data_IF_923056705028
#
_entry.id   IF_923056705028
#
_cell.length_a   1.000
_cell.length_b   1.000
_cell.length_c   1.000
_cell.angle_alpha   90.00
_cell.angle_beta   90.00
_cell.angle_gamma   90.00
#
_symmetry.space_group_name_H-M   'P 1'
#
loop_
_entity.id
_entity.type
_entity.pdbx_description
1 polymer ?
#
# COMPACT_ATOMS: atom_id res chain seq x y z
N UNK A 1 12.81 -12.32 -63.17
CA UNK A 1 12.67 -11.30 -62.17
C UNK A 1 11.74 -11.69 -61.52
N UNK A 2 11.08 -12.22 -60.26
CA UNK A 2 10.34 -12.07 -59.54
C UNK A 2 10.77 -12.18 -58.24
N UNK A 3 10.18 -11.11 -57.13
CA UNK A 3 10.00 -10.79 -56.06
C UNK A 3 10.89 -11.69 -54.40
N UNK A 4 11.99 -10.64 -54.35
CA UNK A 4 12.27 -11.11 -52.81
C UNK A 4 12.36 -9.71 -51.89
N UNK A 5 10.93 -9.09 -51.53
CA UNK A 5 10.79 -8.46 -50.52
C UNK A 5 9.15 -8.88 -49.97
N UNK A 6 9.40 -9.68 -49.29
CA UNK A 6 8.48 -9.84 -48.03
C UNK A 6 9.13 -10.87 -46.75
N UNK A 7 9.69 -10.50 -46.00
CA UNK A 7 10.04 -11.41 -44.65
C UNK A 7 11.31 -10.50 -43.24
N UNK A 8 10.61 -8.84 -43.55
CA UNK A 8 11.56 -8.75 -42.52
C UNK A 8 10.72 -7.94 -41.51
N UNK A 9 9.57 -7.73 -41.47
CA UNK A 9 8.87 -6.87 -40.45
C UNK A 9 8.17 -7.83 -39.39
N UNK A 10 8.15 -8.40 -39.30
CA UNK A 10 7.35 -10.02 -38.49
C UNK A 10 8.04 -9.85 -36.91
N UNK A 11 9.71 -9.92 -36.73
CA UNK A 11 10.17 -10.04 -35.53
C UNK A 11 10.27 -9.13 -34.89
N UNK A 12 10.13 -7.85 -35.10
CA UNK A 12 10.53 -6.42 -34.19
C UNK A 12 9.27 -6.36 -33.61
N UNK A 13 7.84 -6.73 -33.61
CA UNK A 13 6.97 -6.63 -32.66
C UNK A 13 6.40 -7.29 -31.55
N UNK A 14 7.24 -8.57 -31.48
CA UNK A 14 7.08 -9.36 -30.47
C UNK A 14 7.75 -9.07 -28.78
N UNK A 15 8.76 -8.35 -29.05
CA UNK A 15 9.82 -7.59 -27.88
C UNK A 15 8.92 -6.59 -27.55
N UNK A 16 8.09 -5.73 -28.26
CA UNK A 16 7.48 -4.71 -27.78
C UNK A 16 6.29 -4.73 -26.99
N UNK A 17 5.74 -6.03 -27.19
CA UNK A 17 4.33 -6.61 -26.51
C UNK A 17 4.54 -7.33 -25.45
N UNK A 18 5.57 -8.04 -24.96
CA UNK A 18 5.77 -8.45 -23.60
C UNK A 18 6.13 -7.19 -22.48
N UNK A 19 6.61 -6.59 -22.91
CA UNK A 19 6.97 -4.72 -22.09
C UNK A 19 6.09 -4.18 -22.06
N UNK A 20 5.40 -3.97 -22.82
CA UNK A 20 3.97 -3.04 -22.63
C UNK A 20 2.91 -3.72 -21.73
N UNK A 21 2.71 -5.22 -21.56
CA UNK A 21 1.72 -5.86 -20.64
C UNK A 21 2.46 -6.13 -19.63
N UNK A 22 3.44 -5.81 -18.76
CA UNK A 22 3.79 -5.78 -17.36
C UNK A 22 3.42 -4.41 -16.60
N UNK A 23 3.92 -3.82 -17.71
CA UNK A 23 3.85 -2.24 -17.15
C UNK A 23 2.31 -2.08 -17.28
N UNK A 24 1.05 -2.52 -17.89
CA UNK A 24 0.15 -2.32 -17.55
C UNK A 24 -0.73 -3.11 -16.65
N UNK A 25 -0.10 -4.32 -16.70
CA UNK A 25 -0.44 -5.29 -15.28
C UNK A 25 -0.33 -4.60 -14.12
N UNK A 26 0.92 -3.78 -13.87
CA UNK A 26 1.23 -3.47 -12.58
C UNK A 26 0.36 -1.83 -12.25
N UNK A 27 0.01 -0.78 -13.50
CA UNK A 27 -0.99 -0.24 -13.45
C UNK A 27 -2.09 -0.69 -13.14
N UNK A 28 -2.68 -1.67 -13.65
CA UNK A 28 -4.28 -2.21 -13.07
C UNK A 28 -4.50 -2.47 -11.77
N UNK A 29 -3.32 -2.77 -11.17
CA UNK A 29 -3.58 -3.28 -9.73
C UNK A 29 -3.96 -1.71 -8.97
N UNK A 30 -3.99 -1.15 -9.70
CA UNK A 30 -4.70 0.30 -8.74
C UNK A 30 -6.05 0.16 -8.95
N UNK A 31 -6.92 -0.27 -7.99
CA UNK A 31 -8.67 -0.77 -8.23
C UNK A 31 -8.59 0.32 -6.01
N UNK A 32 -9.34 1.29 -6.27
CA UNK A 32 -9.99 2.06 -5.58
C UNK A 32 -11.00 1.78 -4.69
N UNK A 33 -11.54 1.74 -3.13
CA UNK A 33 -12.37 1.73 -2.93
C UNK A 33 -12.91 3.07 -2.85
N UNK A 34 -13.83 3.70 -2.52
CA UNK A 34 -14.15 4.88 -2.08
C UNK A 34 -15.23 5.43 -1.26
N UNK A 35 -14.76 5.93 0.16
CA UNK A 35 -15.58 6.51 1.09
C UNK A 35 -16.35 7.64 0.75
N UNK A 36 -17.52 8.14 0.52
CA UNK A 36 -17.86 8.94 -0.41
C UNK A 36 -18.38 10.08 0.75
N UNK A 37 -18.25 9.73 2.05
CA UNK A 37 -18.81 11.07 3.09
C UNK A 37 -18.25 11.26 3.88
N UNK A 38 -17.93 12.55 4.80
CA UNK A 38 -17.52 12.52 5.95
C UNK A 38 -18.12 11.93 6.83
N UNK A 39 -17.35 11.63 7.73
CA UNK A 39 -17.56 10.82 8.94
C UNK A 39 -16.49 11.09 10.15
N UNK A 40 -16.86 10.38 11.08
CA UNK A 40 -16.39 10.96 12.50
C UNK A 40 -16.70 9.36 12.90
N UNK A 41 -15.58 8.80 14.10
CA UNK A 41 -15.32 7.47 14.60
C UNK A 41 -14.40 7.72 15.33
N UNK A 42 -14.37 6.63 16.27
CA UNK A 42 -12.95 6.48 17.57
C UNK A 42 -11.83 5.19 17.30
N UNK A 43 -10.56 6.21 16.88
CA UNK A 43 -9.31 5.79 16.76
C UNK A 43 -8.94 4.73 17.83
N UNK A 44 -8.45 3.73 17.83
CA UNK A 44 -7.60 2.57 18.92
C UNK A 44 -8.45 1.94 19.78
N UNK A 45 -10.17 2.22 19.51
CA UNK A 45 -11.09 1.73 20.57
C UNK A 45 -10.78 -0.35 20.80
N UNK A 46 -10.63 -0.23 21.33
CA UNK A 46 -10.75 -2.24 21.99
C UNK A 46 -9.18 -2.45 22.14
N UNK A 47 -8.16 -1.62 21.29
CA UNK A 47 -7.00 -2.13 21.35
C UNK A 47 -5.32 -1.33 22.22
N UNK A 48 -6.05 0.12 22.30
CA UNK A 48 -5.04 0.99 22.58
C UNK A 48 -5.52 1.83 23.84
N UNK A 49 -4.62 2.13 25.05
CA UNK A 49 -4.93 2.59 26.37
C UNK A 49 -5.73 4.01 26.30
N UNK A 50 -5.56 5.10 25.18
CA UNK A 50 -5.61 6.13 24.62
C UNK A 50 -6.53 6.33 23.12
N UNK A 51 -7.53 6.43 23.56
CA UNK A 51 -8.71 6.64 22.27
C UNK A 51 -8.84 8.42 21.89
N UNK A 52 -9.29 8.51 20.57
CA UNK A 52 -9.88 9.56 20.19
C UNK A 52 -10.55 10.17 19.30
N UNK A 53 -11.45 10.68 19.14
CA UNK A 53 -12.49 11.14 18.21
C UNK A 53 -11.02 11.77 17.07
N UNK A 54 -11.57 10.96 15.43
CA UNK A 54 -11.26 11.49 14.21
C UNK A 54 -12.30 11.68 13.46
N UNK A 55 -12.34 12.61 12.85
CA UNK A 55 -13.03 13.02 11.29
C UNK A 55 -12.72 13.01 10.22
N UNK A 56 -12.73 12.22 9.04
CA UNK A 56 -12.44 11.80 8.20
C UNK A 56 -13.24 12.24 6.74
N UNK A 57 -12.90 13.10 6.09
CA UNK A 57 -12.94 13.30 4.69
C UNK A 57 -13.31 12.20 3.87
N UNK A 58 -13.71 12.55 2.22
CA UNK A 58 -14.10 11.59 1.90
C UNK A 58 -12.63 10.81 1.15
N UNK A 59 -12.20 10.25 1.14
CA UNK A 59 -11.07 9.58 0.58
C UNK A 59 -11.55 7.99 -0.27
N UNK A 60 -10.17 7.79 -0.98
CA UNK A 60 -10.01 6.83 -1.64
C UNK A 60 -9.45 6.01 -1.23
N UNK A 61 -8.94 4.63 -0.94
CA UNK A 61 -7.70 3.91 -0.46
C UNK A 61 -7.56 2.25 -2.02
N UNK A 62 -6.52 2.19 -1.94
CA UNK A 62 -6.20 0.65 -3.22
C UNK A 62 -6.87 -0.66 -2.12
N UNK A 63 -7.33 -1.39 -2.97
CA UNK A 63 -7.97 -2.19 -2.55
C UNK A 63 -6.91 -3.53 -2.14
N UNK A 64 -5.80 -3.26 -2.73
CA UNK A 64 -4.39 -3.94 -2.39
C UNK A 64 -3.53 -3.21 -1.89
N UNK A 65 -2.22 -4.13 -1.47
CA UNK A 65 -0.94 -3.08 -1.12
C UNK A 65 -0.49 -2.89 -2.24
N UNK A 66 0.59 -2.26 -2.32
CA UNK A 66 1.00 -1.84 -3.48
C UNK A 66 2.46 -3.02 -3.86
N UNK A 67 1.52 -3.64 -5.02
CA UNK A 67 2.38 -4.94 -5.96
C UNK A 67 3.46 -4.11 -6.40
N UNK A 68 4.39 -5.07 -6.47
CA UNK A 68 5.97 -4.82 -6.89
C UNK A 68 5.94 -4.29 -8.43
N UNK A 69 5.14 -5.06 -9.30
CA UNK A 69 4.71 -4.72 -10.35
C UNK A 69 4.59 -3.18 -10.74
N UNK A 70 3.54 -2.46 -9.99
CA UNK A 70 3.61 -1.45 -9.83
C UNK A 70 4.40 -0.97 -9.49
N UNK A 71 5.07 -1.03 -8.40
CA UNK A 71 6.63 -0.22 -7.66
C UNK A 71 7.37 -0.28 -8.68
N UNK A 72 7.78 -1.62 -9.44
CA UNK A 72 9.28 -1.54 -10.28
C UNK A 72 8.64 -0.11 -11.39
N UNK A 73 7.45 -0.42 -12.49
CA UNK A 73 6.97 0.13 -13.16
C UNK A 73 7.19 1.66 -12.76
N UNK A 74 6.69 2.08 -12.11
CA UNK A 74 6.47 3.80 -11.73
C UNK A 74 7.93 3.96 -11.52
N UNK A 75 9.03 3.53 -10.56
CA UNK A 75 10.46 3.87 -10.61
C UNK A 75 10.89 4.03 -11.72
N UNK A 76 10.84 3.09 -12.78
CA UNK A 76 12.03 2.85 -13.45
C UNK A 76 11.91 3.96 -14.53
N UNK A 77 10.36 4.68 -14.50
CA UNK A 77 9.99 5.65 -15.06
C UNK A 77 10.00 6.85 -15.10
N UNK A 78 10.17 7.44 -13.13
CA UNK A 78 10.02 8.17 -12.36
C UNK A 78 11.23 8.52 -12.47
N UNK A 79 12.44 7.62 -12.40
CA UNK A 79 14.47 7.96 -12.64
C UNK A 79 14.23 8.44 -13.73
N UNK A 80 13.41 8.58 -15.08
CA UNK A 80 14.09 9.04 -16.17
C UNK A 80 13.37 10.68 -16.43
N UNK A 81 12.34 10.88 -14.83
CA UNK A 81 12.32 12.40 -15.11
C UNK A 81 12.70 13.26 -13.83
N UNK A 82 13.55 12.84 -13.07
CA UNK A 82 14.30 12.98 -12.25
C UNK A 82 13.52 12.88 -10.86
N UNK A 83 13.48 11.67 -10.28
CA UNK A 83 13.20 10.88 -9.23
C UNK A 83 14.28 10.26 -8.51
N UNK A 84 14.26 10.02 -7.32
CA UNK A 84 15.78 9.03 -6.93
C UNK A 84 14.67 8.81 -5.92
N UNK A 85 15.33 7.32 -5.68
CA UNK A 85 15.10 6.27 -4.69
C UNK A 85 15.82 5.87 -3.94
N UNK A 86 16.32 5.84 -2.21
CA UNK A 86 17.42 5.18 -1.98
C UNK A 86 17.24 3.78 -2.34
N UNK A 87 16.27 2.77 -1.58
CA UNK A 87 15.98 1.59 -1.94
C UNK A 87 14.99 1.18 -3.08
N UNK A 88 15.50 0.43 -4.19
CA UNK A 88 15.11 -0.17 -5.45
C UNK A 88 13.41 -0.75 -5.10
N UNK A 89 13.67 -1.17 -3.83
CA UNK A 89 12.62 -2.48 -3.44
C UNK A 89 12.33 -3.88 -3.93
N UNK A 90 11.84 -4.99 -3.87
CA UNK A 90 11.88 -6.08 -4.08
C UNK A 90 10.22 -6.53 -4.15
N UNK A 91 9.83 -7.92 -4.74
CA UNK A 91 8.90 -8.35 -5.06
C UNK A 91 8.89 -9.32 -3.95
N UNK A 92 7.76 -9.45 -2.39
CA UNK A 92 7.63 -9.89 -1.38
C UNK A 92 8.56 -10.29 -1.05
N UNK A 93 8.85 -10.86 -0.04
CA UNK A 93 10.25 -11.20 0.99
C UNK A 93 11.31 -12.08 0.62
N UNK A 94 10.95 -12.59 -0.52
CA UNK A 94 12.20 -13.02 -0.89
C UNK A 94 12.83 -13.23 -2.50
N UNK A 95 11.85 -11.67 -3.04
CA UNK A 95 12.58 -11.19 -4.54
C UNK A 95 13.95 -10.72 -4.12
N UNK A 96 14.46 -10.47 -5.41
CA UNK A 96 15.65 -9.80 -5.83
C UNK A 96 15.40 -7.97 -5.28
N UNK A 97 16.53 -7.65 -4.81
CA UNK A 97 16.51 -6.08 -4.82
C UNK A 97 16.49 -5.23 -5.83
N UNK A 98 15.97 -4.37 -6.72
CA UNK A 98 15.45 -3.68 -7.74
C UNK A 98 15.74 -4.39 -9.38
N UNK A 99 15.41 -5.78 -8.75
CA UNK A 99 15.43 -6.45 -10.42
C UNK A 99 14.09 -6.28 -11.19
N UNK A 100 14.10 -6.15 -12.59
CA UNK A 100 12.97 -6.40 -13.30
C UNK A 100 11.71 -7.21 -12.55
N UNK A 101 10.32 -6.72 -12.48
CA UNK A 101 9.31 -7.62 -12.09
C UNK A 101 9.11 -8.74 -12.82
N UNK A 102 8.72 -10.25 -12.95
CA UNK A 102 8.84 -11.15 -12.97
C UNK A 102 7.52 -11.83 -13.16
N UNK A 103 6.89 -12.91 -14.04
CA UNK A 103 5.89 -13.32 -13.72
C UNK A 103 5.40 -14.50 -12.24
N UNK A 104 6.56 -14.17 -11.65
CA UNK A 104 6.57 -15.01 -10.08
C UNK A 104 6.31 -13.90 -9.02
N UNK A 105 6.62 -12.75 -9.38
CA UNK A 105 6.63 -11.35 -8.21
C UNK A 105 5.62 -10.55 -8.71
N UNK A 106 5.45 -10.32 -9.87
CA UNK A 106 4.47 -8.87 -10.12
C UNK A 106 3.02 -8.63 -9.41
N UNK A 107 2.33 -9.91 -8.96
CA UNK A 107 1.26 -9.71 -7.96
C UNK A 107 1.91 -9.55 -6.29
N UNK A 108 3.36 -10.15 -5.92
CA UNK A 108 3.46 -9.65 -4.71
C UNK A 108 3.70 -7.92 -3.88
N UNK A 109 3.48 -8.24 -3.09
CA UNK A 109 3.72 -6.48 -1.91
C UNK A 109 4.99 -6.19 -2.38
N UNK A 110 5.21 -4.69 -2.83
CA UNK A 110 6.72 -4.45 -2.95
C UNK A 110 7.51 -4.36 -1.28
N UNK A 111 8.48 -4.60 -1.05
CA UNK A 111 8.77 -4.68 0.28
C UNK A 111 10.41 -4.09 -0.32
N UNK A 112 11.76 -4.33 1.21
CA UNK A 112 12.80 -3.15 1.12
C UNK A 112 12.74 -2.21 0.36
N UNK A 113 11.81 -1.86 1.36
CA UNK A 113 11.42 0.33 0.73
C UNK A 113 11.40 0.79 2.01
N UNK A 114 11.84 2.06 2.41
CA UNK A 114 11.71 2.72 3.52
C UNK A 114 10.23 3.51 3.46
N UNK A 115 10.04 4.41 4.07
CA UNK A 115 9.00 5.57 4.41
C UNK A 115 9.14 6.60 3.32
N UNK A 116 10.39 7.31 3.26
CA UNK A 116 10.59 7.94 1.89
C UNK A 116 10.82 7.42 0.93
N UNK A 117 11.02 6.60 0.53
CA UNK A 117 11.00 5.97 -0.59
C UNK A 117 9.19 6.00 -0.85
N UNK A 118 8.60 5.33 0.00
CA UNK A 118 6.90 5.24 -0.11
C UNK A 118 6.19 6.31 -0.55
N UNK A 119 6.35 7.37 0.02
CA UNK A 119 5.84 9.05 -0.12
C UNK A 119 6.94 9.69 -1.58
N UNK A 120 8.04 9.38 -1.69
CA UNK A 120 8.59 10.23 -3.04
C UNK A 120 7.88 9.04 -4.23
N UNK A 121 7.55 8.14 -4.11
CA UNK A 121 6.83 7.04 -5.16
C UNK A 121 5.79 7.58 -5.22
N UNK A 122 5.15 8.16 -4.30
CA UNK A 122 3.64 8.28 -4.20
C UNK A 122 3.53 9.48 -5.19
N UNK A 123 4.24 10.91 -4.88
CA UNK A 123 4.74 11.53 -5.67
C UNK A 123 4.85 11.32 -7.10
N UNK A 124 5.71 10.35 -7.65
CA UNK A 124 6.20 10.04 -8.74
C UNK A 124 5.00 9.43 -9.75
N UNK A 125 4.38 8.47 -9.15
CA UNK A 125 3.09 7.84 -9.35
C UNK A 125 1.83 9.02 -9.84
N UNK A 126 1.75 9.97 -9.05
CA UNK A 126 0.65 11.10 -9.01
C UNK A 126 1.30 11.69 -10.42
N UNK A 127 2.46 12.07 -10.69
CA UNK A 127 2.96 12.95 -12.06
C UNK A 127 2.66 12.30 -13.05
N UNK A 128 3.35 10.85 -13.20
CA UNK A 128 3.04 10.02 -14.17
C UNK A 128 1.71 9.58 -14.52
N UNK A 129 0.63 9.68 -13.42
CA UNK A 129 -1.04 9.89 -13.79
C UNK A 129 -1.16 11.11 -14.36
N UNK A 130 -0.69 12.38 -14.42
CA UNK A 130 -1.31 13.63 -14.45
C UNK A 130 -1.82 14.39 -13.24
N UNK A 131 -1.31 13.43 -12.62
CA UNK A 131 -1.90 14.18 -10.93
C UNK A 131 -1.43 14.78 -10.10
N UNK A 132 -2.14 15.66 -9.18
CA UNK A 132 -0.82 17.34 -8.58
C UNK A 132 0.02 16.09 -7.66
N UNK A 133 1.33 16.14 -6.93
CA UNK A 133 1.75 15.35 -5.91
C UNK A 133 1.40 15.90 -4.91
N UNK A 134 0.91 15.03 -4.03
CA UNK A 134 0.82 15.13 -2.16
C UNK A 134 1.83 15.83 -1.19
N UNK A 135 3.28 15.60 -1.57
CA UNK A 135 3.73 15.66 -0.83
C UNK A 135 5.36 16.84 -0.94
N UNK A 136 5.58 18.08 -0.53
CA UNK A 136 6.00 19.62 -0.64
C UNK A 136 7.18 19.72 0.24
N UNK A 137 8.10 20.14 -0.08
CA UNK A 137 9.23 21.07 0.71
C UNK A 137 9.69 22.11 0.14
N UNK A 138 9.32 22.88 1.02
CA UNK A 138 9.66 24.69 0.50
C UNK A 138 8.70 24.64 -0.82
N UNK A 139 7.94 24.50 -0.98
CA UNK A 139 6.81 24.75 -1.82
C UNK A 139 7.31 23.61 -3.17
N UNK A 140 8.68 23.37 -2.91
CA UNK A 140 8.92 22.33 -4.46
C UNK A 140 8.63 20.50 -3.93
N UNK A 141 8.06 20.18 -5.00
CA UNK A 141 7.40 18.35 -5.37
C UNK A 141 8.79 18.00 -4.50
N UNK A 142 8.44 16.92 -3.48
CA UNK A 142 9.36 15.69 -2.84
C UNK A 142 9.57 14.80 -4.20
N UNK A 143 11.14 14.62 -4.38
CA UNK A 143 11.35 14.00 -5.77
C UNK A 143 12.70 12.91 -5.43
N UNK A 144 13.21 13.44 -3.86
CA UNK A 144 14.46 12.17 -3.59
C UNK A 144 14.21 11.67 -2.15
N UNK A 145 14.06 10.59 -1.97
CA UNK A 145 14.24 9.82 -0.66
C UNK A 145 15.43 9.62 -0.12
N UNK A 146 16.31 10.20 -0.49
CA UNK A 146 17.76 10.07 0.33
C UNK A 146 18.17 11.68 0.89
N UNK A 147 16.99 12.44 0.55
CA UNK A 147 17.38 13.91 1.51
C UNK A 147 16.24 13.45 2.77
N UNK A 148 16.60 12.68 3.45
CA UNK A 148 15.98 12.48 4.72
C UNK A 148 15.52 13.78 5.52
N UNK A 149 16.28 14.98 5.77
CA UNK A 149 15.59 16.14 6.17
C UNK A 149 14.33 16.94 5.43
N UNK A 150 14.28 17.10 4.16
CA UNK A 150 13.37 17.43 3.22
C UNK A 150 12.44 16.07 3.85
N UNK A 151 12.44 14.82 3.67
CA UNK A 151 11.44 14.20 3.61
C UNK A 151 10.72 14.54 4.94
N UNK A 152 11.31 14.28 6.70
CA UNK A 152 10.72 14.47 7.72
C UNK A 152 9.79 16.20 7.68
N UNK A 153 10.23 17.00 6.94
CA UNK A 153 9.72 18.01 7.16
C UNK A 153 8.80 18.50 6.01
N UNK A 154 8.92 17.73 5.32
CA UNK A 154 7.64 17.80 4.00
C UNK A 154 6.04 18.33 4.81
N UNK A 155 5.26 18.56 4.10
CA UNK A 155 4.66 18.37 3.91
C UNK A 155 2.94 18.15 2.94
N UNK A 156 2.41 17.29 3.68
CA UNK A 156 1.15 17.00 2.50
C UNK A 156 -0.03 17.71 2.54
N UNK A 157 -0.03 18.43 1.14
CA UNK A 157 -1.35 18.62 0.79
C UNK A 157 -2.44 17.37 0.46
N UNK A 158 -3.18 17.92 1.44
CA UNK A 158 -4.84 16.73 1.51
C UNK A 158 -5.80 16.84 0.37
N UNK A 159 -5.65 18.39 -0.10
CA UNK A 159 -6.68 18.73 -1.05
C UNK A 159 -5.93 18.57 -2.27
N UNK A 160 -4.98 17.72 -2.79
CA UNK A 160 -4.73 17.46 -4.12
C UNK A 160 -4.92 15.75 -4.64
N UNK A 161 -5.42 16.00 -5.53
CA UNK A 161 -5.97 14.56 -6.36
C UNK A 161 -4.76 13.46 -6.43
N UNK A 162 -3.63 14.09 -6.06
CA UNK A 162 -2.26 12.52 -6.28
C UNK A 162 -2.77 11.36 -5.04
N UNK A 163 -1.59 10.64 -5.03
CA UNK A 163 -1.79 9.74 -4.68
C UNK A 163 -0.63 10.05 -3.35
N UNK A 164 -1.11 9.35 -2.21
CA UNK A 164 -0.23 9.09 -1.10
C UNK A 164 -0.30 8.16 -0.31
N UNK A 165 0.26 7.77 1.38
CA UNK A 165 0.31 7.48 2.06
C UNK A 165 -1.35 7.62 2.84
N UNK A 166 -1.89 6.49 3.18
CA UNK A 166 -3.43 6.69 4.17
C UNK A 166 -2.81 7.75 5.60
N UNK A 167 -3.75 8.28 5.90
CA UNK A 167 -3.16 8.91 7.37
C UNK A 167 -3.43 7.27 8.28
N UNK A 168 -3.22 7.35 9.90
CA UNK A 168 -3.24 6.22 10.31
C UNK A 168 -4.98 5.71 10.55
N UNK A 169 -5.54 7.24 10.77
CA UNK A 169 -7.04 7.01 10.73
C UNK A 169 -8.02 6.38 9.85
N UNK A 170 -7.98 7.14 8.24
CA UNK A 170 -7.87 6.14 7.39
C UNK A 170 -8.08 4.62 7.14
N UNK A 171 -6.34 4.00 7.66
CA UNK A 171 -5.89 2.87 7.32
C UNK A 171 -6.83 2.25 8.57
N UNK A 172 -7.25 2.71 9.74
CA UNK A 172 -7.96 2.05 10.44
C UNK A 172 -9.33 1.83 10.66
N UNK A 173 -10.04 2.69 10.17
CA UNK A 173 -11.47 3.25 9.27
C UNK A 173 -11.47 2.27 8.44
N UNK A 174 -10.66 1.66 7.71
CA UNK A 174 -11.06 0.74 6.22
C UNK A 174 -10.52 -0.33 6.68
N UNK A 175 -10.02 -0.51 7.24
CA UNK A 175 -9.43 -2.00 8.20
C UNK A 175 -10.41 -2.60 8.67
N UNK A 176 -11.10 -1.56 9.98
CA UNK A 176 -12.54 -1.87 10.63
C UNK A 176 -13.67 -2.02 10.39
N UNK A 177 -13.39 -1.84 8.56
CA UNK A 177 -14.91 -1.52 7.66
C UNK A 177 -15.73 -3.01 7.51
N UNK A 178 -17.19 -2.70 7.89
CA UNK A 178 -18.06 -3.99 7.70
C UNK A 178 -19.14 -3.73 7.07
N UNK A 179 -19.99 -4.50 6.69
CA UNK A 179 -21.08 -4.43 5.27
C UNK A 179 -22.22 -3.52 6.34
N UNK A 180 -22.28 -3.66 7.98
CA UNK A 180 -22.91 -3.22 8.81
C UNK A 180 -22.53 -1.85 9.40
N UNK A 181 -20.97 -1.96 9.36
CA UNK A 181 -20.30 -0.22 10.36
C UNK A 181 -18.74 -1.02 10.62
N UNK A 182 -18.57 -0.70 11.69
CA UNK A 182 -17.09 -1.23 12.01
C UNK A 182 -16.87 -2.43 13.04
N UNK A 183 -16.46 -3.08 12.86
CA UNK A 183 -15.75 -4.47 13.62
C UNK A 183 -15.01 -3.77 14.83
N UNK A 184 -14.72 -4.63 15.92
CA UNK A 184 -13.78 -4.02 16.80
C UNK A 184 -12.49 -3.76 16.30
N UNK A 185 -12.03 -3.29 17.10
CA UNK A 185 -10.13 -3.32 16.97
C UNK A 185 -9.05 -4.20 17.23
N UNK A 186 -9.48 -5.34 18.27
CA UNK A 186 -9.32 -6.70 18.31
C UNK A 186 -9.59 -7.49 17.68
N UNK A 187 -9.71 -7.60 16.44
CA UNK A 187 -10.29 -8.69 15.54
C UNK A 187 -9.22 -8.11 14.09
N UNK A 188 -8.78 -9.29 13.44
CA UNK A 188 -8.12 -9.45 11.92
C UNK A 188 -9.48 -8.89 10.84
N UNK A 189 -9.08 -7.77 10.19
CA UNK A 189 -10.13 -7.15 9.23
C UNK A 189 -10.29 -8.12 8.40
N UNK A 190 -11.96 -8.20 8.54
CA UNK A 190 -13.12 -9.40 7.96
C UNK A 190 -13.62 -10.04 8.44
N UNK A 191 -12.66 -10.65 9.84
CA UNK A 191 -13.13 -11.18 10.98
C UNK A 191 -14.61 -11.04 11.41
N UNK A 192 -15.64 -12.27 11.73
CA UNK A 192 -16.88 -12.18 12.00
C UNK A 192 -17.00 -12.78 13.59
N UNK A 193 -16.10 -12.88 13.80
CA UNK A 193 -15.79 -12.94 15.76
C UNK A 193 -14.53 -13.26 16.15
N UNK A 194 -14.30 -13.93 17.19
CA UNK A 194 -12.97 -13.16 17.55
C UNK A 194 -12.40 -15.43 17.54
N UNK A 195 -13.05 -15.66 16.45
CA UNK A 195 -12.27 -17.32 16.33
C UNK A 195 -10.78 -17.14 15.90
N UNK A 196 -9.50 -17.47 16.18
CA UNK A 196 -8.39 -16.76 15.55
C UNK A 196 -7.91 -17.54 14.25
N UNK A 197 -8.66 -19.23 14.27
CA UNK A 197 -8.69 -19.85 13.06
C UNK A 197 -9.85 -18.73 11.54
N UNK A 198 -10.92 -18.88 12.53
CA UNK A 198 -11.52 -17.59 10.91
C UNK A 198 -10.27 -16.65 10.41
N UNK A 199 -9.68 -16.20 11.56
CA UNK A 199 -8.66 -14.17 11.29
C UNK A 199 -7.54 -15.53 10.31
N UNK A 200 -7.17 -16.29 10.14
CA UNK A 200 -6.18 -16.86 9.38
C UNK A 200 -6.72 -17.22 7.58
N UNK A 201 -8.29 -17.17 7.58
CA UNK A 201 -8.88 -16.95 6.22
C UNK A 201 -8.56 -15.46 6.01
N UNK A 202 -8.66 -14.50 6.56
CA UNK A 202 -8.56 -12.93 6.38
C UNK A 202 -7.16 -12.63 6.16
N UNK A 203 -5.82 -13.40 6.50
CA UNK A 203 -4.61 -12.86 6.88
C UNK A 203 -3.78 -13.69 6.47
N UNK A 204 -2.20 -13.84 5.93
CA UNK A 204 -1.40 -14.11 6.62
C UNK A 204 -0.11 -14.11 7.40
N UNK A 205 -0.48 -14.69 8.07
CA UNK A 205 0.75 -14.78 9.37
C UNK A 205 1.57 -16.26 9.68
N UNK A 206 2.10 -15.66 10.46
CA UNK A 206 3.08 -16.47 10.99
C UNK A 206 3.06 -18.80 11.25
N UNK A 207 1.39 -18.38 11.56
CA UNK A 207 0.93 -19.52 11.62
C UNK A 207 0.10 -20.38 10.34
N UNK A 208 0.41 -19.55 8.89
CA UNK A 208 0.12 -19.92 8.03
C UNK A 208 0.47 -19.62 6.62
N UNK A 209 1.67 -19.14 7.14
CA UNK A 209 2.57 -18.52 6.26
C UNK A 209 3.94 -18.58 6.17
N UNK A 210 5.14 -18.77 5.39
CA UNK A 210 6.48 -18.58 5.80
C UNK A 210 7.35 -17.64 5.20
N UNK A 211 6.29 -17.01 4.21
CA UNK A 211 6.55 -15.50 3.29
C UNK A 211 5.94 -14.60 2.85
N UNK A 212 6.03 -13.12 2.32
CA UNK A 212 4.87 -13.06 1.60
C UNK A 212 4.04 -13.79 0.83
N UNK A 213 2.84 -13.64 0.22
CA UNK A 213 2.07 -14.01 -0.48
C UNK A 213 1.36 -12.49 -1.45
N UNK A 214 0.94 -13.39 -3.01
CA UNK A 214 0.42 -12.35 -4.27
C UNK A 214 -0.82 -12.17 -3.01
N UNK A 215 -0.47 -10.31 -3.15
CA UNK A 215 -1.81 -9.48 -2.49
C UNK A 215 -3.02 -9.82 -2.95
N UNK A 216 -4.30 -10.13 -2.11
CA UNK A 216 -5.48 -10.51 -2.30
C UNK A 216 -5.97 -11.97 -2.42
N UNK A 217 -4.72 -12.90 -1.80
CA UNK A 217 -5.21 -13.83 -1.88
C UNK A 217 -5.25 -15.14 -0.39
N UNK A 218 -5.19 -14.40 0.33
CA UNK A 218 -5.66 -14.47 1.93
C UNK A 218 -6.64 -15.50 2.17
N UNK A 219 -6.80 -16.66 2.99
CA UNK A 219 -8.01 -17.70 2.73
C UNK A 219 -8.35 -18.52 1.61
N UNK A 220 -7.71 -18.23 0.71
CA UNK A 220 -7.12 -19.56 -0.46
C UNK A 220 -6.10 -20.33 0.26
N UNK A 221 -6.46 -21.85 -0.25
CA UNK A 221 -5.73 -22.92 -0.28
C UNK A 221 -4.19 -22.65 -1.14
N UNK A 222 -3.36 -22.50 -0.55
CA UNK A 222 -1.63 -22.09 -1.23
C UNK A 222 -1.71 -23.76 -2.37
N UNK A 223 -1.80 -23.22 -3.45
CA UNK A 223 -1.56 -24.25 -4.76
C UNK A 223 -0.26 -23.65 -5.23
N UNK A 224 0.82 -23.90 -4.80
CA UNK A 224 1.72 -23.87 -5.54
C UNK A 224 2.01 -23.85 -7.29
N UNK A 225 2.38 -22.82 -7.55
CA UNK A 225 2.48 -22.77 -8.88
C UNK A 225 1.37 -22.04 -9.93
N UNK A 226 0.24 -22.00 -9.03
CA UNK A 226 -1.33 -20.60 -9.33
C UNK A 226 -0.88 -19.41 -9.55
N UNK A 227 -0.57 -18.51 -10.62
CA UNK A 227 -0.69 -17.33 -10.25
C UNK A 227 -2.36 -16.74 -10.33
N UNK A 228 -2.64 -16.20 -8.87
CA UNK A 228 -3.82 -15.44 -8.91
C UNK A 228 -3.99 -14.16 -9.18
N UNK A 229 -4.45 -13.61 -9.88
CA UNK A 229 -4.67 -12.06 -10.60
C UNK A 229 -5.78 -12.33 -11.12
N UNK A 230 -7.17 -11.16 -10.90
CA UNK A 230 -7.67 -10.70 -9.91
C UNK A 230 -7.63 -11.58 -8.66
N UNK A 231 -7.36 -10.86 -7.43
CA UNK A 231 -7.17 -11.75 -6.23
C UNK A 231 -8.86 -12.66 -6.20
N UNK A 232 -8.38 -13.85 -5.51
CA UNK A 232 -9.76 -14.23 -4.97
C UNK A 232 -9.84 -14.53 -3.67
N UNK A 233 -9.22 -14.29 -3.16
CA UNK A 233 -9.09 -14.48 -1.51
C UNK A 233 -10.16 -13.63 -0.74
N UNK A 234 -10.86 -13.65 0.94
CA UNK A 234 -10.77 -13.17 1.56
C UNK A 234 -11.03 -11.72 1.34
N UNK A 235 -11.80 -10.30 1.35
CA UNK A 235 -12.06 -9.34 1.50
C UNK A 235 -12.61 -8.66 2.79
N UNK A 236 -12.67 -7.70 2.98
CA UNK A 236 -13.08 -7.27 4.41
C UNK A 236 -14.48 -6.95 4.02
N UNK A 237 -15.53 -6.11 4.90
CA UNK A 237 -16.48 -5.75 4.18
C UNK A 237 -17.22 -4.41 3.56
N UNK A 238 -15.35 -3.62 3.44
CA UNK A 238 -15.27 -2.72 2.20
C UNK A 238 -14.93 -3.38 1.09
N UNK A 239 -14.36 -4.54 0.76
CA UNK A 239 -13.89 -5.35 -0.57
C UNK A 239 -12.65 -5.09 -0.44
N UNK A 240 -11.51 -4.53 0.87
CA UNK A 240 -10.23 -4.49 1.14
C UNK A 240 -9.33 -5.73 1.41
N UNK A 241 -8.45 -6.14 0.94
CA UNK A 241 -7.64 -7.69 1.20
C UNK A 241 -6.12 -7.07 1.85
N UNK A 242 -5.77 -8.23 2.55
CA UNK A 242 -4.82 -7.72 3.11
C UNK A 242 -4.61 -6.78 4.18
N UNK A 243 -5.34 -5.97 4.80
CA UNK A 243 -5.36 -5.15 5.76
C UNK A 243 -4.71 -5.21 7.16
N UNK A 244 -4.71 -6.57 7.21
CA UNK A 244 -3.91 -7.61 8.17
C UNK A 244 -2.96 -8.62 7.15
N UNK A 245 -2.20 -8.99 7.86
CA UNK A 245 -1.03 -10.05 7.65
C UNK A 245 -0.59 -9.00 6.57
N UNK A 246 0.33 -10.14 5.79
CA UNK A 246 1.41 -10.08 4.57
C UNK A 246 2.47 -9.53 4.48
N UNK A 247 1.98 -8.02 4.39
CA UNK A 247 2.76 -7.34 5.09
C UNK A 247 2.50 -5.82 5.86
N UNK A 248 3.46 -5.48 6.96
CA UNK A 248 3.04 -4.47 7.72
C UNK A 248 2.92 -3.56 6.36
N UNK A 249 2.11 -2.43 6.98
CA UNK A 249 2.40 -1.15 6.10
C UNK A 249 2.22 0.04 7.03
N UNK A 250 2.86 1.16 6.00
CA UNK A 250 3.17 2.50 6.18
C UNK A 250 2.36 3.68 6.00
N UNK A 251 2.03 4.26 7.50
CA UNK A 251 0.99 5.71 7.32
C UNK A 251 1.50 6.63 7.26
N UNK A 252 0.87 8.17 7.12
CA UNK A 252 1.51 9.25 6.91
C UNK A 252 2.03 9.63 8.29
N UNK A 253 1.15 9.82 9.10
CA UNK A 253 2.02 9.45 10.83
C UNK A 253 2.82 9.76 11.55
N UNK A 254 3.57 10.26 12.44
CA UNK A 254 4.55 10.35 12.86
C UNK A 254 3.46 9.71 14.21
N UNK A 255 4.49 8.50 14.75
CA UNK A 255 3.81 7.47 16.19
C UNK A 255 3.72 8.69 17.11
N UNK A 256 2.50 8.42 18.34
CA UNK A 256 2.36 9.22 19.16
C UNK A 256 0.87 8.78 20.29
N UNK A 257 1.09 8.98 21.24
CA UNK A 257 -0.44 8.63 21.55
C UNK A 257 -1.63 9.68 21.16
N UNK A 258 -2.69 9.01 21.23
CA UNK A 258 -3.81 9.52 20.57
C UNK A 258 -4.16 10.64 21.37
N UNK A 259 -4.62 12.21 20.45
CA UNK A 259 -5.37 13.16 21.55
C UNK A 259 -6.47 13.62 20.42
N UNK A 260 -7.37 14.56 20.80
CA UNK A 260 -8.50 14.91 20.27
C UNK A 260 -7.71 16.05 19.18
N UNK A 261 -6.74 16.29 19.56
CA UNK A 261 -6.54 17.94 18.59
C UNK A 261 -5.70 17.03 17.74
N UNK A 262 -5.12 16.72 16.97
CA UNK A 262 -4.17 15.92 16.12
C UNK A 262 -5.17 14.86 15.46
N UNK A 263 -5.02 15.12 14.04
CA UNK A 263 -5.78 14.50 13.42
C UNK A 263 -5.06 13.29 12.16
N UNK A 264 -3.82 14.06 12.82
CA UNK A 264 -2.87 13.02 11.42
C UNK A 264 -1.57 12.78 12.03
N UNK A 265 -1.88 12.73 13.63
CA UNK A 265 -0.26 12.85 14.06
C UNK A 265 -0.21 13.89 13.91
N UNK A 266 1.41 13.91 15.31
CA UNK A 266 1.94 15.55 15.34
C UNK A 266 2.80 15.45 14.08
N UNK A 267 3.06 17.00 14.54
CA UNK A 267 4.02 17.42 13.01
C UNK A 267 5.37 17.12 12.93
N UNK A 268 6.07 16.48 14.03
CA UNK A 268 7.35 15.78 13.98
C UNK A 268 7.15 14.79 15.14
N UNK A 269 7.83 13.90 15.14
CA UNK A 269 8.11 12.31 15.15
C UNK A 269 9.61 12.10 15.10
N UNK A 270 9.67 10.90 16.06
CA UNK A 270 10.79 9.77 15.83
C UNK A 270 11.05 8.55 14.81
N UNK A 271 9.76 8.38 15.14
CA UNK A 271 9.18 6.65 13.97
C UNK A 271 7.93 7.36 13.48
N UNK A 272 7.41 6.34 12.57
CA UNK A 272 6.43 7.05 11.45
C UNK A 272 5.38 5.28 11.82
N UNK A 273 3.93 5.83 12.17
CA UNK A 273 2.82 4.52 12.48
C UNK A 273 2.98 3.41 11.44
N UNK A 274 3.23 2.34 11.54
CA UNK A 274 2.90 1.26 10.37
C UNK A 274 1.68 -0.04 11.10
N UNK A 275 1.05 -0.55 10.20
CA UNK A 275 -0.40 -1.03 10.56
C UNK A 275 -0.79 -2.16 10.18
N UNK A 276 -1.56 -3.45 10.57
CA UNK A 276 -1.89 -4.28 9.92
C UNK A 276 -0.76 -5.91 10.32
N UNK A 277 0.49 -5.49 10.84
CA UNK A 277 1.00 -6.96 11.15
C UNK A 277 1.69 -7.37 9.48
N UNK A 278 2.48 -8.62 9.54
CA UNK A 278 3.12 -9.15 8.41
C UNK A 278 2.78 -10.76 8.99
N UNK A 279 3.33 -11.03 8.09
CA UNK A 279 3.46 -12.51 7.52
C UNK A 279 4.23 -13.56 8.88
N UNK A 280 4.91 -12.33 8.98
CA UNK A 280 6.42 -13.14 10.34
C UNK A 280 6.06 -12.97 11.68
N UNK A 281 4.22 -12.68 11.97
CA UNK A 281 3.99 -12.22 13.14
C UNK A 281 2.69 -13.40 13.37
N UNK A 282 2.51 -13.78 14.64
CA UNK A 282 1.31 -14.61 15.05
C UNK A 282 0.36 -13.68 14.83
N UNK A 283 -1.11 -14.16 14.81
CA UNK A 283 -2.50 -13.72 14.30
C UNK A 283 -2.87 -12.75 15.56
N UNK A 284 -1.90 -13.12 16.52
CA UNK A 284 -2.67 -12.12 17.56
C UNK A 284 -1.81 -10.80 17.75
N UNK A 285 -0.90 -10.53 16.65
CA UNK A 285 -0.38 -9.33 16.92
C UNK A 285 -0.54 -8.79 15.58
N UNK A 286 -1.77 -9.19 14.80
CA UNK A 286 -2.41 -8.69 13.52
C UNK A 286 -3.97 -7.99 13.32
N UNK A 287 -3.98 -7.28 14.58
CA UNK A 287 -5.15 -7.17 14.71
C UNK A 287 -5.71 -5.65 14.17
N UNK A 288 -6.67 -5.17 13.78
CA UNK A 288 -6.88 -3.99 13.02
C UNK A 288 -6.84 -2.63 13.37
N UNK A 289 -6.95 -2.75 14.82
CA UNK A 289 -6.33 -2.00 15.78
C UNK A 289 -5.04 -1.95 16.18
N UNK A 290 -4.49 -2.21 16.18
CA UNK A 290 -2.97 -2.84 16.76
C UNK A 290 -2.33 -1.83 15.77
N UNK A 291 -0.96 -1.71 16.26
CA UNK A 291 -0.07 -0.04 16.14
C UNK A 291 1.23 -0.52 16.32
N UNK A 292 2.05 0.00 15.29
CA UNK A 292 3.41 -0.59 14.87
C UNK A 292 4.08 0.95 14.68
N UNK A 293 5.54 0.81 15.07
CA UNK A 293 6.20 2.37 14.87
C UNK A 293 7.70 2.13 14.49
N UNK A 294 8.31 2.44 13.49
CA UNK A 294 9.63 2.35 12.75
C UNK A 294 10.32 3.60 12.17
N UNK A 295 11.38 3.82 12.44
CA UNK A 295 12.32 4.65 11.84
C UNK A 295 11.73 4.88 10.47
N UNK A 296 12.12 6.01 10.18
CA UNK A 296 11.49 6.19 8.60
C UNK A 296 12.17 5.56 7.81
N UNK A 297 13.97 5.88 7.99
CA UNK A 297 15.12 4.86 7.72
C UNK A 297 14.86 3.29 7.17
N UNK A 298 14.62 2.83 8.12
CA UNK A 298 14.26 1.04 8.40
C UNK A 298 13.23 0.48 7.03
N UNK A 299 14.01 -0.42 7.01
CA UNK A 299 13.50 -1.13 5.70
C UNK A 299 13.62 -2.69 5.98
N UNK A 300 12.32 -3.87 6.05
CA UNK A 300 12.44 -4.79 6.52
C UNK A 300 11.66 -5.79 5.14
N UNK A 301 12.06 -7.28 4.82
CA UNK A 301 11.35 -8.02 3.61
C UNK A 301 9.76 -8.20 4.49
N UNK A 302 9.77 -7.85 5.16
CA UNK A 302 7.69 -8.04 5.86
C UNK A 302 6.75 -6.64 5.66
N UNK A 303 7.64 -5.39 5.04
CA UNK A 303 7.37 -3.82 5.14
C UNK A 303 6.98 -3.37 3.89
N UNK A 304 5.59 -2.97 3.61
CA UNK A 304 5.56 -2.27 2.28
C UNK A 304 4.24 -1.29 2.49
N UNK A 305 3.67 -0.91 1.82
CA UNK A 305 2.97 0.23 2.01
C UNK A 305 1.32 0.11 0.77
N UNK A 306 0.04 0.57 0.87
CA UNK A 306 -0.96 0.63 0.09
C UNK A 306 -0.60 2.36 -0.09
N UNK A 307 -1.58 2.26 -1.31
CA UNK A 307 -1.94 3.75 -1.47
C UNK A 307 -3.09 4.33 -1.32
N UNK A 308 -3.40 6.23 -1.32
CA UNK A 308 -4.46 6.19 -0.94
C UNK A 308 -4.86 7.71 -1.59
N UNK A 309 -5.81 8.52 -1.71
CA UNK A 309 -5.85 9.80 -2.35
C UNK A 309 -7.02 10.37 -1.65
N UNK A 310 -7.27 11.69 -1.75
CA UNK A 310 -8.64 12.53 -1.57
C UNK A 310 -9.47 12.09 -2.70
N UNK A 311 -10.71 11.86 -2.36
CA UNK A 311 -11.80 11.30 -2.86
C UNK A 311 -12.04 12.47 -3.67
N UNK A 312 -12.60 12.60 -5.07
CA UNK A 312 -12.74 13.73 -5.89
C UNK A 312 -14.28 13.40 -5.96
N UNK A 313 -15.23 14.19 -5.20
CA UNK A 313 -16.74 13.87 -5.86
C UNK A 313 -16.86 14.86 -6.57
N UNK A 314 -17.35 14.11 -7.83
CA UNK A 314 -18.96 15.21 -8.51
C UNK A 314 -19.51 15.71 -7.58
N UNK A 315 -19.51 17.29 -8.29
CA UNK A 315 -20.67 18.08 -7.60
C UNK A 315 -21.61 17.59 -8.41
N UNK A 316 -22.96 16.63 -7.99
CA UNK A 316 -24.13 16.47 -8.47
C UNK A 316 -24.86 17.82 -8.58
#
# INVERSE_FOLDING_TARGET
>A
MLNLKKNIFTVLFLGFAAGCSFAQIGFSSISLVTFRTKLSYTIGEDTQAYTAKRELNPFSINKYETTYALWYSVRVNAEKIGYYFQNPGQGGSNGKRGAPSTELDYAQPVTMINWYDAIVWCNALSELRGKTPCYAYNGDVLRDSSDTAACDLCVCNWKADGYRLPSEAEWEYAARRTKMGLQRGDMISGQLNSDPEEGLLYAWSSENATATHNVGTAGIPFIPDEISYPATGNANGAGLYDMCGNVLEFCWDWFSDYTSDNQTGPDVGFERVSRGGSWSEYTMFLYAGDRYSYDPNEFYNYMGFRICCTAQLSEE
#
